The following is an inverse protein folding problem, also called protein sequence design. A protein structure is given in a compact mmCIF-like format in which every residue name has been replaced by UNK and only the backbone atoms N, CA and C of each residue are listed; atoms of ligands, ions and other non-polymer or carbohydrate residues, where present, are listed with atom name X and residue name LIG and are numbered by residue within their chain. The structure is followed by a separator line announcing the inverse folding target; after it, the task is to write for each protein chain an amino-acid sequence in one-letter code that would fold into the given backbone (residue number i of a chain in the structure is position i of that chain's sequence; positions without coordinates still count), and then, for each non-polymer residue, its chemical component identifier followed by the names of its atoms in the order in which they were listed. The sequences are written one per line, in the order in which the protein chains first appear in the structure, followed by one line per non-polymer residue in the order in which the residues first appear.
data_IF_144406241023
#
_entry.id   IF_144406241023
#
_cell.length_a   1.000
_cell.length_b   1.000
_cell.length_c   1.000
_cell.angle_alpha   90.00
_cell.angle_beta   90.00
_cell.angle_gamma   90.00
#
_symmetry.space_group_name_H-M   'P 1'
#
loop_
_entity.id
_entity.type
_entity.pdbx_description
1 polymer ?
#
# COMPACT_ATOMS: atom_id res chain seq x y z
N UNK A 1 -7.77 19.44 1.78
CA UNK A 1 -6.61 19.05 3.26
C UNK A 1 -6.87 19.40 4.49
N UNK A 2 -6.65 18.88 5.29
CA UNK A 2 -6.25 19.27 6.41
C UNK A 2 -4.96 20.13 7.18
N UNK A 3 -4.77 21.27 7.91
CA UNK A 3 -4.07 21.77 8.49
C UNK A 3 -3.44 21.53 9.51
N UNK A 4 -1.86 21.75 10.03
CA UNK A 4 -1.37 20.96 10.87
C UNK A 4 -1.96 21.04 12.74
N UNK A 5 -2.08 22.10 12.87
CA UNK A 5 -3.28 22.88 13.21
C UNK A 5 -4.65 21.74 13.91
N UNK A 6 -4.76 21.73 12.34
CA UNK A 6 -6.08 21.06 13.19
C UNK A 6 -5.98 19.23 13.15
N UNK A 7 -4.89 18.71 12.68
CA UNK A 7 -4.72 17.50 12.72
C UNK A 7 -4.30 17.42 14.10
N UNK A 8 -3.53 18.21 14.67
CA UNK A 8 -3.39 18.11 16.15
C UNK A 8 -4.24 18.20 17.48
N UNK A 9 -5.45 18.57 16.90
CA UNK A 9 -6.90 18.17 17.22
C UNK A 9 -7.30 16.80 16.98
N UNK A 10 -6.95 15.99 16.50
CA UNK A 10 -7.38 14.73 16.27
C UNK A 10 -7.08 13.51 17.51
N UNK A 11 -8.57 12.65 17.22
CA UNK A 11 -8.75 12.19 18.78
C UNK A 11 -8.99 10.85 17.90
N UNK A 12 -8.47 9.23 18.77
CA UNK A 12 -9.03 8.30 18.13
C UNK A 12 -10.22 7.73 19.10
N UNK A 13 -11.45 8.01 18.45
CA UNK A 13 -12.55 7.55 19.34
C UNK A 13 -12.65 6.10 20.33
N UNK A 14 -12.57 6.35 21.43
CA UNK A 14 -12.17 5.35 22.54
C UNK A 14 -10.65 4.28 22.40
N UNK A 15 -10.11 5.29 21.89
CA UNK A 15 -8.64 4.85 21.83
C UNK A 15 -8.77 3.47 21.23
N UNK A 16 -9.20 3.24 20.35
CA UNK A 16 -9.68 2.17 19.62
C UNK A 16 -8.88 1.86 18.31
N UNK A 17 -8.25 0.75 18.07
CA UNK A 17 -8.11 0.52 16.57
C UNK A 17 -8.22 -1.15 16.39
N UNK A 18 -9.56 -1.50 14.55
CA UNK A 18 -9.79 -2.68 14.46
C UNK A 18 -8.80 -3.21 13.59
N UNK A 19 -8.85 -4.05 13.77
CA UNK A 19 -8.09 -4.92 12.64
C UNK A 19 -8.60 -5.99 11.93
N UNK A 20 -8.81 -5.61 10.32
CA UNK A 20 -9.01 -6.79 9.30
C UNK A 20 -8.16 -7.39 8.66
N UNK A 21 -8.83 -8.26 8.18
CA UNK A 21 -7.97 -9.68 7.51
C UNK A 21 -7.97 -9.84 6.27
N UNK A 22 -9.44 -8.65 5.54
CA UNK A 22 -9.07 -8.78 3.66
C UNK A 22 -9.12 -7.68 3.41
N UNK A 23 -8.80 -6.85 2.75
CA UNK A 23 -9.15 -5.41 1.68
C UNK A 23 -9.70 -5.84 0.41
N UNK A 24 -10.29 -4.96 -0.07
CA UNK A 24 -10.77 -4.86 -1.38
C UNK A 24 -10.52 -4.01 -2.49
N UNK A 25 -9.57 -4.57 -3.23
CA UNK A 25 -9.49 -3.47 -4.59
C UNK A 25 -9.92 -3.23 -5.37
N UNK A 26 -10.79 -2.74 -6.50
CA UNK A 26 -11.01 -2.52 -7.58
C UNK A 26 -10.62 -2.15 -8.38
N UNK A 27 -10.06 -2.66 -9.75
CA UNK A 27 -9.33 -2.09 -11.04
C UNK A 27 -9.83 -2.48 -11.99
N UNK A 28 -9.84 -1.82 -12.74
CA UNK A 28 -10.19 -1.72 -14.41
C UNK A 28 -8.95 -2.60 -15.07
N UNK A 29 -9.86 -3.41 -15.78
CA UNK A 29 -9.27 -4.69 -16.87
C UNK A 29 -8.73 -3.64 -17.85
N UNK A 30 -8.28 -4.31 -19.03
CA UNK A 30 -7.64 -4.02 -20.47
C UNK A 30 -8.76 -3.28 -21.07
N UNK A 31 -9.94 -4.64 -20.89
CA UNK A 31 -11.51 -4.66 -21.75
C UNK A 31 -12.03 -3.46 -20.70
N UNK A 32 -11.92 -2.62 -20.05
CA UNK A 32 -12.82 -1.37 -19.23
C UNK A 32 -14.05 -2.27 -18.53
N UNK A 33 -13.28 -3.21 -17.99
CA UNK A 33 -14.25 -3.89 -16.82
C UNK A 33 -14.00 -3.88 -15.93
N UNK A 34 -14.80 -3.70 -14.86
CA UNK A 34 -14.51 -3.54 -13.28
C UNK A 34 -14.15 -4.74 -12.67
N UNK A 35 -12.72 -5.12 -12.14
CA UNK A 35 -12.65 -6.44 -11.35
C UNK A 35 -12.47 -5.99 -10.09
N UNK A 36 -12.07 -7.04 -8.99
CA UNK A 36 -11.92 -7.08 -7.83
C UNK A 36 -10.58 -7.74 -7.14
N UNK A 37 -9.67 -7.28 -6.81
CA UNK A 37 -8.41 -7.94 -6.17
C UNK A 37 -8.94 -8.54 -4.40
N UNK A 38 -9.24 -9.25 -4.43
CA UNK A 38 -9.04 -9.49 -2.61
C UNK A 38 -7.49 -9.81 -1.98
N UNK A 39 -7.50 -8.69 -1.23
CA UNK A 39 -6.01 -8.61 -0.49
C UNK A 39 -6.09 -9.49 0.98
N UNK A 40 -5.39 -10.66 1.40
CA UNK A 40 -5.36 -11.08 2.43
C UNK A 40 -3.98 -11.59 3.49
N UNK A 41 -3.39 -10.74 4.05
CA UNK A 41 -1.99 -11.09 4.78
C UNK A 41 -1.51 -12.60 5.24
N UNK A 42 -2.20 -13.71 5.07
CA UNK A 42 -2.23 -14.91 4.76
C UNK A 42 -2.29 -15.74 3.63
N UNK A 43 -2.47 -15.07 2.61
CA UNK A 43 -2.82 -15.59 0.88
C UNK A 43 -2.34 -14.95 -0.13
N UNK A 44 -2.99 -14.09 0.07
CA UNK A 44 -2.50 -12.88 -1.15
C UNK A 44 -2.21 -11.31 -0.84
N UNK A 45 -0.90 -11.51 -0.05
CA UNK A 45 -0.87 -10.15 0.55
C UNK A 45 0.06 -9.02 -0.29
N UNK A 46 0.93 -9.51 -1.43
CA UNK A 46 1.71 -9.29 -2.27
C UNK A 46 0.50 -8.22 -3.19
N UNK A 47 0.90 -6.49 -3.45
CA UNK A 47 0.37 -5.53 -3.73
C UNK A 47 1.36 -4.83 -4.86
N UNK A 48 0.66 -3.91 -5.57
CA UNK A 48 1.27 -3.01 -6.26
C UNK A 48 0.68 -1.47 -6.07
N UNK A 49 1.79 -0.40 -6.24
CA UNK A 49 1.49 0.65 -6.08
C UNK A 49 2.03 1.69 -6.62
N UNK A 50 1.56 2.86 -7.42
CA UNK A 50 1.94 3.52 -8.37
C UNK A 50 3.96 3.99 -7.55
N UNK A 51 4.84 3.78 -8.44
CA UNK A 51 5.75 4.96 -7.96
C UNK A 51 5.94 6.24 -8.29
N UNK A 52 6.93 6.67 -7.17
CA UNK A 52 6.88 8.52 -7.34
C UNK A 52 8.28 8.90 -8.25
N UNK A 53 8.20 7.74 -9.01
CA UNK A 53 9.65 7.88 -9.89
C UNK A 53 9.22 8.89 -10.74
N UNK A 54 10.04 10.44 -11.10
CA UNK A 54 9.57 11.33 -12.05
C UNK A 54 10.35 10.90 -13.71
N UNK A 55 9.51 11.31 -14.13
CA UNK A 55 9.97 10.99 -16.02
C UNK A 55 11.24 11.13 -16.52
N UNK A 56 11.97 11.00 -15.31
CA UNK A 56 13.80 11.56 -15.61
C UNK A 56 14.96 11.21 -15.16
N UNK A 57 14.72 10.18 -14.06
CA UNK A 57 15.20 9.46 -13.76
C UNK A 57 14.88 7.77 -15.03
N UNK A 58 16.60 7.00 -15.44
CA UNK A 58 16.67 5.96 -16.24
C UNK A 58 15.90 4.94 -15.95
N UNK A 59 14.41 5.14 -16.07
CA UNK A 59 13.33 4.09 -16.17
C UNK A 59 13.45 2.86 -14.41
N UNK A 60 13.49 3.88 -13.07
CA UNK A 60 12.90 2.61 -12.31
C UNK A 60 11.79 2.49 -13.01
N UNK A 61 11.28 1.18 -12.46
CA UNK A 61 10.03 0.52 -12.57
C UNK A 61 8.53 1.39 -12.20
N UNK A 62 7.98 1.35 -13.22
CA UNK A 62 6.54 2.48 -12.89
C UNK A 62 6.03 2.27 -11.65
N UNK A 63 5.77 0.86 -11.11
CA UNK A 63 5.14 0.44 -9.63
C UNK A 63 6.40 0.12 -8.70
N UNK A 64 5.80 0.30 -7.78
CA UNK A 64 6.54 -0.34 -6.21
C UNK A 64 5.38 -1.91 -6.03
N UNK A 65 5.74 -2.33 -5.34
CA UNK A 65 5.79 -3.75 -4.77
C UNK A 65 5.63 -3.43 -2.90
N UNK A 66 4.77 -3.87 -2.23
CA UNK A 66 4.99 -4.36 -1.34
C UNK A 66 3.71 -5.80 -0.91
N UNK A 67 4.14 -6.07 0.31
CA UNK A 67 3.45 -7.20 1.25
C UNK A 67 2.43 -6.45 2.18
N UNK A 68 1.20 -6.62 2.23
CA UNK A 68 0.47 -5.92 2.90
C UNK A 68 0.71 -7.69 4.49
N UNK A 69 0.88 -6.54 5.91
CA UNK A 69 0.91 -7.41 6.79
C UNK A 69 -0.29 -7.10 7.63
N UNK A 70 -0.81 -5.80 7.85
CA UNK A 70 -2.60 -5.64 8.64
C UNK A 70 -3.10 -4.66 8.03
N UNK A 71 -4.27 -4.69 7.93
CA UNK A 71 -5.61 -3.46 7.30
C UNK A 71 -6.14 -3.09 9.41
N UNK A 72 -6.25 -1.95 9.43
CA UNK A 72 -6.57 -1.28 10.09
C UNK A 72 -7.79 -0.84 9.90
N UNK A 73 -9.08 -0.46 10.56
CA UNK A 73 -9.09 0.80 10.57
C UNK A 73 -9.36 1.63 12.34
N UNK A 74 -9.68 2.94 12.18
CA UNK A 74 -9.68 4.04 13.58
C UNK A 74 -10.94 4.66 13.71
N UNK A 75 -11.64 5.18 14.03
CA UNK A 75 -12.22 5.58 13.98
C UNK A 75 -11.98 7.05 14.67
N UNK A 76 -11.83 8.29 13.92
CA UNK A 76 -11.60 9.62 14.27
C UNK A 76 -12.24 10.98 14.89
N UNK A 77 -11.65 11.80 15.44
CA UNK A 77 -12.93 13.10 15.29
C UNK A 77 -11.87 14.14 15.81
N UNK A 78 -12.19 15.45 15.57
CA UNK A 78 -11.53 16.39 15.66
C UNK A 78 -12.01 17.29 17.24
N UNK A 79 -11.37 17.64 18.48
CA UNK A 79 -11.69 17.93 19.23
C UNK A 79 -12.41 19.47 19.49
N UNK A 80 -13.78 18.69 19.75
CA UNK A 80 -14.54 20.26 19.80
C UNK A 80 -15.79 19.92 18.58
N UNK A 81 -15.75 18.84 17.91
CA UNK A 81 -16.94 17.71 17.05
C UNK A 81 -17.55 17.17 18.38
N UNK A 82 -19.04 16.79 18.21
CA UNK A 82 -19.42 16.17 18.98
C UNK A 82 -19.17 14.70 18.76
N UNK A 83 -18.23 13.61 19.41
CA UNK A 83 -18.21 12.20 19.33
C UNK A 83 -18.64 11.42 18.04
N UNK A 84 -20.14 11.58 18.11
CA UNK A 84 -21.27 11.04 16.96
C UNK A 84 -20.61 11.62 15.36
N UNK A 85 -20.18 12.57 14.90
CA UNK A 85 -19.69 12.87 13.64
C UNK A 85 -18.42 12.20 13.28
N UNK A 86 -17.74 11.06 14.03
CA UNK A 86 -16.84 10.57 13.86
C UNK A 86 -16.67 9.56 12.49
N UNK A 87 -14.92 9.75 12.17
CA UNK A 87 -14.96 9.23 10.36
C UNK A 87 -14.49 8.37 10.95
N UNK A 88 -14.44 7.25 9.60
CA UNK A 88 -13.60 5.90 10.01
C UNK A 88 -12.89 6.35 8.88
N UNK A 89 -11.59 5.86 9.27
CA UNK A 89 -10.41 5.76 8.61
C UNK A 89 -9.42 4.64 8.48
N UNK A 90 -9.39 4.08 7.00
CA UNK A 90 -8.60 2.73 6.80
C UNK A 90 -7.54 2.96 6.43
N UNK A 91 -6.45 2.40 7.01
CA UNK A 91 -4.85 2.04 6.53
C UNK A 91 -4.55 1.26 6.85
N UNK A 92 -3.20 1.06 6.11
CA UNK A 92 -2.75 -0.34 5.94
C UNK A 92 -1.15 -0.52 6.09
N UNK A 93 -1.42 -1.60 6.64
CA UNK A 93 1.07 -1.33 7.09
C UNK A 93 0.90 -2.37 6.38
N UNK A 94 2.18 -1.80 5.36
CA UNK A 94 3.24 -2.84 4.94
C UNK A 94 4.33 -3.12 4.84
N UNK A 95 5.03 -4.12 4.19
CA UNK A 95 6.39 -4.42 4.37
C UNK A 95 7.13 -4.20 2.39
N UNK A 96 8.07 -2.99 2.29
CA UNK A 96 8.28 -2.51 0.99
C UNK A 96 8.98 -3.73 0.58
N UNK A 97 9.11 -3.72 -1.32
CA UNK A 97 9.85 -4.81 -1.74
C UNK A 97 10.88 -3.27 -2.48
N UNK A 98 12.06 -3.62 -2.31
CA UNK A 98 13.26 -3.53 -3.47
C UNK A 98 13.69 -3.62 -5.18
N UNK A 99 13.54 -3.50 -5.77
CA UNK A 99 13.98 -3.63 -7.34
C UNK A 99 15.62 -4.02 -7.26
N UNK A 100 15.66 -5.03 -8.08
CA UNK A 100 16.89 -5.52 -8.28
C UNK A 100 17.53 -4.55 -9.03
N UNK A 101 18.52 -3.90 -9.30
CA UNK A 101 18.87 -2.92 -9.98
C UNK A 101 20.14 -3.50 -11.06
N UNK A 102 20.75 -4.91 -10.10
CA UNK A 102 21.55 -5.13 -10.71
C UNK A 102 21.33 -6.51 -11.64
N UNK A 103 20.02 -6.41 -11.71
CA UNK A 103 19.94 -7.61 -12.79
C UNK A 103 18.77 -7.03 -13.68
N UNK A 104 19.02 -7.96 -14.99
CA UNK A 104 18.78 -7.17 -16.49
C UNK A 104 17.17 -7.93 -16.16
N UNK A 105 16.43 -6.98 -16.51
CA UNK A 105 15.07 -7.35 -16.52
C UNK A 105 14.33 -6.64 -17.86
N UNK A 106 12.79 -6.54 -18.09
CA UNK A 106 12.24 -6.32 -18.65
C UNK A 106 12.37 -6.90 -20.40
N UNK A 107 11.63 -6.22 -21.50
CA UNK A 107 11.11 -6.68 -22.61
C UNK A 107 12.45 -7.20 -23.73
N UNK A 108 13.12 -6.21 -23.29
CA UNK A 108 14.67 -6.35 -24.49
C UNK A 108 15.31 -7.66 -23.57
N UNK A 109 15.23 -7.70 -22.23
CA UNK A 109 15.87 -8.83 -21.50
C UNK A 109 14.93 -10.22 -21.41
N UNK A 110 14.07 -10.22 -21.98
CA UNK A 110 13.08 -11.18 -21.92
C UNK A 110 12.81 -12.03 -20.80
N UNK A 111 12.87 -11.33 -19.55
CA UNK A 111 12.91 -11.67 -18.13
C UNK A 111 11.79 -10.33 -17.13
N UNK A 112 11.45 -11.44 -16.32
CA UNK A 112 10.51 -10.52 -14.73
C UNK A 112 11.30 -9.73 -14.26
N UNK A 113 10.53 -8.41 -14.05
CA UNK A 113 11.27 -7.72 -12.81
C UNK A 113 11.73 -8.45 -12.06
N UNK A 114 12.54 -8.44 -10.92
CA UNK A 114 13.20 -9.33 -10.06
C UNK A 114 13.05 -8.07 -8.46
N UNK A 115 12.48 -8.57 -7.89
CA UNK A 115 12.08 -7.74 -6.37
C UNK A 115 12.26 -8.24 -4.64
N UNK A 116 13.19 -7.91 -4.18
CA UNK A 116 13.53 -8.24 -2.96
C UNK A 116 12.70 -7.70 -1.53
N UNK A 117 12.66 -8.48 -0.48
CA UNK A 117 12.42 -7.68 0.82
C UNK A 117 13.10 -6.39 0.97
N UNK A 118 13.12 -5.53 1.35
CA UNK A 118 14.01 -4.11 2.03
C UNK A 118 14.42 -4.74 3.01
N UNK A 119 16.26 -4.67 3.67
CA UNK A 119 16.56 -5.45 4.59
C UNK A 119 15.78 -4.93 5.75
N UNK A 120 15.67 -5.86 7.33
CA UNK A 120 15.18 -5.26 8.25
C UNK A 120 15.92 -4.66 9.29
N UNK A 121 15.19 -3.81 9.63
CA UNK A 121 16.06 -2.64 10.20
C UNK A 121 15.76 -1.35 10.14
N UNK A 122 16.18 -1.15 8.20
CA UNK A 122 15.83 0.00 7.89
C UNK A 122 14.51 0.84 7.72
N UNK A 123 14.49 2.08 7.95
CA UNK A 123 13.06 3.14 8.09
C UNK A 123 12.79 2.73 6.86
N UNK A 124 12.45 2.14 6.02
CA UNK A 124 12.17 2.24 4.52
C UNK A 124 11.61 0.93 4.61
N UNK A 125 11.79 -0.33 5.49
CA UNK A 125 11.17 -2.00 5.52
C UNK A 125 9.92 -1.50 5.61
N UNK A 126 9.28 -0.93 6.29
CA UNK A 126 7.49 -1.12 6.64
C UNK A 126 6.93 0.66 6.40
N UNK A 127 5.79 0.77 6.33
CA UNK A 127 5.05 2.03 6.26
C UNK A 127 3.67 1.59 6.32
N UNK A 128 2.83 2.80 6.49
CA UNK A 128 1.36 3.05 6.92
C UNK A 128 1.01 3.85 5.04
N UNK A 129 0.05 3.24 4.62
CA UNK A 129 -0.04 3.88 3.19
C UNK A 129 -1.73 3.73 3.29
N UNK A 130 -2.31 4.45 2.43
CA UNK A 130 -3.77 4.90 2.54
C UNK A 130 -4.28 3.53 1.29
N UNK A 131 -5.15 2.71 1.56
CA UNK A 131 -5.88 1.67 0.70
C UNK A 131 -6.09 2.03 -0.94
N UNK A 132 -6.60 3.61 -1.22
CA UNK A 132 -6.74 3.91 -2.33
C UNK A 132 -5.28 4.21 -3.15
N UNK A 133 -4.23 3.90 -2.49
CA UNK A 133 -2.86 4.38 -3.49
C UNK A 133 -2.55 2.26 -3.68
N UNK A 134 -3.53 1.69 -3.29
CA UNK A 134 -3.15 0.35 -4.10
C UNK A 134 -3.96 0.50 -5.33
N UNK A 135 -3.00 0.24 -6.49
CA UNK A 135 -3.41 -0.06 -7.79
C UNK A 135 -4.26 -1.18 -7.66
N UNK A 136 -3.52 -2.65 -7.27
CA UNK A 136 -4.04 -4.23 -7.59
C UNK A 136 -3.29 -4.74 -6.62
N UNK A 137 -3.63 -6.25 -6.92
CA UNK A 137 -2.49 -7.57 -5.99
C UNK A 137 -1.73 -7.67 -6.67
N UNK A 138 -0.87 -8.18 -6.02
CA UNK A 138 0.65 -8.94 -7.22
C UNK A 138 0.64 -10.27 -6.95
N UNK A 139 1.05 -11.12 -7.97
CA UNK A 139 1.40 -12.49 -7.57
C UNK A 139 3.04 -12.27 -8.12
N UNK A 140 3.70 -12.48 -6.64
CA UNK A 140 5.31 -12.85 -7.01
C UNK A 140 5.44 -14.26 -6.91
N UNK A 141 6.28 -14.32 -7.91
CA UNK A 141 7.03 -15.79 -8.49
C UNK A 141 8.67 -15.86 -7.49
N UNK A 142 8.61 -16.87 -6.95
CA UNK A 142 10.09 -16.94 -5.96
C UNK A 142 11.00 -17.58 -7.34
N UNK A 143 12.28 -16.57 -7.37
CA UNK A 143 13.79 -16.87 -8.11
C UNK A 143 14.42 -17.67 -7.44
N UNK A 144 14.45 -18.85 -7.31
CA UNK A 144 16.05 -19.74 -7.04
C UNK A 144 16.85 -19.23 -7.93
#
# INVERSE_FOLDING_TARGET
DYSLQQLDTLTIFKDQIHEHKTLRVNYTTYDLRREQDILNPRSRADLMVLSDASAGDDAPHPYWFARLVYTFHVNVYFRGEDPSACRQVVVLLVRWFEHDSSYASGFEARRLPRVAFHPLGTSQCWDFIDPATVIRGAHLIPGF
#
